data_IF_348742434906
#
_entry.id   IF_348742434906
#
_cell.length_a   1.000
_cell.length_b   1.000
_cell.length_c   1.000
_cell.angle_alpha   90.00
_cell.angle_beta   90.00
_cell.angle_gamma   90.00
#
_symmetry.space_group_name_H-M   'P 1'
#
loop_
_entity.id
_entity.type
_entity.pdbx_description
1 polymer ?
#
# COMPACT_ATOMS: atom_id res chain seq x y z
N UNK A 1 -57.12 21.85 -32.84
CA UNK A 1 -56.67 22.11 -31.29
C UNK A 1 -55.79 21.46 -30.85
N UNK A 2 -54.38 20.89 -30.39
CA UNK A 2 -53.83 19.95 -29.76
C UNK A 2 -54.92 19.55 -28.70
N UNK A 3 -55.01 18.43 -28.34
CA UNK A 3 -54.74 17.94 -26.95
C UNK A 3 -54.38 16.59 -26.94
N UNK A 4 -53.23 16.32 -26.05
CA UNK A 4 -52.13 15.05 -26.15
C UNK A 4 -53.02 13.68 -26.18
N UNK A 5 -52.31 12.76 -26.82
CA UNK A 5 -52.65 11.34 -26.31
C UNK A 5 -52.36 10.85 -24.82
N UNK A 6 -53.63 11.00 -23.73
CA UNK A 6 -52.83 10.15 -22.54
C UNK A 6 -53.22 8.60 -22.24
N UNK A 7 -52.69 8.04 -23.63
CA UNK A 7 -53.13 6.22 -23.55
C UNK A 7 -52.42 6.00 -22.87
N UNK A 8 -53.30 5.72 -21.36
CA UNK A 8 -53.15 4.60 -20.50
C UNK A 8 -53.61 3.39 -21.09
N UNK A 9 -52.23 2.83 -21.57
CA UNK A 9 -52.25 1.33 -21.70
C UNK A 9 -52.28 0.61 -20.52
N UNK A 10 -53.49 -0.40 -20.29
CA UNK A 10 -53.54 -1.66 -19.21
C UNK A 10 -52.59 -2.37 -19.37
N UNK A 11 -51.62 -2.71 -18.50
CA UNK A 11 -51.10 -4.00 -18.10
C UNK A 11 -50.06 -4.49 -19.16
N UNK A 12 -48.61 -4.39 -19.03
CA UNK A 12 -48.01 -5.18 -18.94
C UNK A 12 -46.95 -4.94 -17.80
N UNK A 13 -46.85 -5.06 -16.84
CA UNK A 13 -45.67 -4.82 -15.73
C UNK A 13 -45.40 -6.17 -15.47
N UNK A 14 -44.58 -6.76 -15.37
CA UNK A 14 -43.74 -7.42 -15.08
C UNK A 14 -43.89 -7.67 -13.52
N UNK A 15 -44.39 -8.87 -13.10
CA UNK A 15 -44.83 -8.79 -11.89
C UNK A 15 -43.51 -8.26 -10.70
N UNK A 16 -43.93 -7.20 -10.49
CA UNK A 16 -42.67 -7.00 -9.32
C UNK A 16 -42.81 -7.29 -7.84
N UNK A 17 -41.68 -8.12 -8.48
CA UNK A 17 -42.12 -9.07 -6.62
C UNK A 17 -41.23 -8.39 -5.18
N UNK A 18 -41.96 -8.18 -4.23
CA UNK A 18 -41.46 -7.44 -2.86
C UNK A 18 -40.07 -7.49 -2.93
N UNK A 19 -39.68 -6.24 -2.00
CA UNK A 19 -38.22 -7.27 -1.87
C UNK A 19 -37.72 -8.14 -1.05
N UNK A 20 -38.63 -8.36 0.05
CA UNK A 20 -38.54 -9.91 0.87
C UNK A 20 -38.03 -10.94 0.08
N UNK A 21 -39.36 -10.88 -0.71
CA UNK A 21 -39.37 -12.15 -1.87
C UNK A 21 -37.91 -12.61 -2.59
N UNK A 22 -37.60 -11.18 -2.97
CA UNK A 22 -36.08 -11.44 -3.74
C UNK A 22 -34.97 -11.68 -3.00
N UNK A 23 -35.01 -11.95 -1.54
CA UNK A 23 -33.82 -12.21 -0.60
C UNK A 23 -34.15 -13.61 0.06
N UNK A 24 -35.22 -13.78 -0.23
CA UNK A 24 -35.54 -15.48 -0.04
C UNK A 24 -35.50 -16.24 -1.54
N UNK A 25 -35.84 -15.16 -2.57
CA UNK A 25 -35.27 -16.26 -4.12
C UNK A 25 -33.18 -16.62 -3.72
N UNK A 26 -32.80 -15.39 -3.44
CA UNK A 26 -31.47 -15.43 -3.39
C UNK A 26 -31.26 -16.36 -2.82
N UNK A 27 -31.40 -16.42 -1.26
CA UNK A 27 -31.21 -17.15 -0.14
C UNK A 27 -31.70 -18.91 -0.78
N UNK A 28 -32.73 -18.86 -1.25
CA UNK A 28 -32.98 -20.43 -1.70
C UNK A 28 -32.16 -20.90 -2.84
N UNK A 29 -31.78 -19.83 -4.14
CA UNK A 29 -30.87 -20.17 -5.01
C UNK A 29 -29.59 -20.26 -4.80
N UNK A 30 -28.96 -20.05 -3.44
CA UNK A 30 -27.91 -20.21 -2.67
C UNK A 30 -28.00 -21.38 -1.99
N UNK A 31 -28.98 -21.83 -1.48
CA UNK A 31 -29.33 -23.43 -0.72
C UNK A 31 -29.59 -24.25 -1.51
N UNK A 32 -30.03 -24.11 -3.15
CA UNK A 32 -29.94 -25.35 -3.72
C UNK A 32 -28.85 -25.34 -4.86
N UNK A 33 -27.99 -24.38 -5.34
CA UNK A 33 -26.24 -24.11 -5.73
C UNK A 33 -25.34 -25.21 -4.48
N UNK A 34 -25.61 -25.09 -3.19
CA UNK A 34 -25.45 -25.53 -2.16
C UNK A 34 -25.67 -27.31 -2.18
N UNK A 35 -26.81 -27.55 -2.67
CA UNK A 35 -26.94 -28.99 -2.46
C UNK A 35 -27.03 -29.33 -3.88
N UNK A 36 -25.91 -29.83 -4.36
CA UNK A 36 -25.05 -30.81 -5.71
C UNK A 36 -24.41 -31.43 -5.03
N UNK A 37 -23.92 -32.91 -5.96
CA UNK A 37 -24.13 -34.14 -4.90
C UNK A 37 -22.88 -34.29 -3.83
N UNK A 38 -23.45 -34.97 -2.61
CA UNK A 38 -22.52 -35.99 -2.23
C UNK A 38 -21.25 -35.49 -1.49
N UNK A 39 -21.33 -33.99 -0.90
CA UNK A 39 -20.00 -33.53 -0.30
C UNK A 39 -19.95 -33.94 0.90
N UNK A 40 -18.86 -34.65 1.56
CA UNK A 40 -18.99 -35.16 3.04
C UNK A 40 -18.58 -33.80 3.78
N UNK A 41 -19.62 -33.92 5.10
CA UNK A 41 -19.62 -33.26 5.73
C UNK A 41 -17.94 -32.45 6.53
N UNK A 42 -17.48 -33.57 6.68
CA UNK A 42 -15.75 -33.16 7.03
C UNK A 42 -15.55 -32.32 5.91
N UNK A 43 -15.41 -31.83 4.64
CA UNK A 43 -14.74 -31.07 3.55
C UNK A 43 -15.03 -29.69 4.02
N UNK A 44 -16.40 -29.82 4.25
CA UNK A 44 -16.72 -28.37 4.56
C UNK A 44 -16.14 -27.68 5.92
N UNK A 45 -16.16 -28.21 6.89
CA UNK A 45 -15.64 -28.02 8.42
C UNK A 45 -13.85 -27.82 7.80
N UNK A 46 -13.19 -28.33 6.80
CA UNK A 46 -11.85 -28.58 6.91
C UNK A 46 -12.10 -26.93 5.89
N UNK A 47 -12.87 -26.61 5.05
CA UNK A 47 -12.68 -25.01 4.27
C UNK A 47 -12.99 -24.14 5.28
N UNK A 48 -14.42 -24.16 6.17
CA UNK A 48 -14.87 -23.09 6.93
C UNK A 48 -13.32 -23.17 7.92
N UNK A 49 -13.09 -23.96 8.64
CA UNK A 49 -11.68 -23.61 9.50
C UNK A 49 -10.64 -23.15 8.97
N UNK A 50 -9.89 -23.54 7.30
CA UNK A 50 -9.39 -23.41 6.39
C UNK A 50 -9.63 -21.27 6.58
N UNK A 51 -10.66 -21.35 5.50
CA UNK A 51 -10.95 -20.11 5.45
C UNK A 51 -10.86 -18.83 6.94
N UNK A 52 -11.86 -19.40 8.28
CA UNK A 52 -11.29 -18.63 9.42
C UNK A 52 -9.53 -18.48 9.71
N UNK A 53 -9.08 -19.11 9.44
CA UNK A 53 -7.23 -19.65 9.93
C UNK A 53 -6.70 -18.33 9.26
N UNK A 54 -7.32 -17.98 7.65
CA UNK A 54 -6.70 -17.27 6.71
C UNK A 54 -6.85 -16.25 7.06
N UNK A 55 -7.98 -15.52 7.46
CA UNK A 55 -8.72 -14.52 7.64
C UNK A 55 -7.97 -13.75 9.14
N UNK A 56 -7.82 -14.40 10.16
CA UNK A 56 -7.26 -14.46 11.23
C UNK A 56 -5.98 -13.91 11.08
N UNK A 57 -5.01 -14.69 10.13
CA UNK A 57 -3.46 -14.43 9.85
C UNK A 57 -3.72 -12.57 9.31
N UNK A 58 -4.31 -12.50 8.32
CA UNK A 58 -4.45 -11.31 7.24
C UNK A 58 -5.37 -9.92 8.06
N UNK A 59 -6.23 -10.29 9.17
CA UNK A 59 -6.40 -9.20 10.35
C UNK A 59 -5.13 -8.33 11.47
N UNK A 60 -4.09 -8.25 10.69
CA UNK A 60 -2.86 -7.28 11.02
C UNK A 60 -3.95 -5.71 11.73
N UNK A 61 -3.65 -5.08 13.05
CA UNK A 61 -3.87 -4.84 13.20
C UNK A 61 -3.06 -3.44 12.62
N UNK A 62 -4.49 -2.58 11.99
CA UNK A 62 -3.97 -1.24 11.56
C UNK A 62 -2.91 -0.43 12.43
N UNK A 63 -2.15 -0.44 12.66
CA UNK A 63 -1.61 0.36 13.73
C UNK A 63 -1.43 2.16 13.59
N UNK A 64 -2.23 3.03 13.80
CA UNK A 64 -2.56 4.34 13.95
C UNK A 64 -1.03 5.00 13.20
N UNK A 65 -1.15 5.76 12.64
CA UNK A 65 -0.10 6.68 12.41
C UNK A 65 1.24 6.65 13.21
N UNK A 66 2.21 6.19 13.02
CA UNK A 66 3.54 6.05 14.10
C UNK A 66 3.94 7.89 14.52
N UNK A 67 3.60 8.17 15.21
CA UNK A 67 4.20 9.97 14.95
C UNK A 67 5.90 9.80 15.42
N UNK A 68 6.60 8.54 14.71
CA UNK A 68 7.86 8.65 14.10
C UNK A 68 8.06 7.00 13.36
N UNK A 69 7.99 7.19 12.02
CA UNK A 69 8.16 6.03 11.29
C UNK A 69 9.80 6.21 10.50
N UNK A 70 9.89 5.62 10.74
CA UNK A 70 11.39 5.48 10.47
C UNK A 70 11.42 4.38 8.86
N UNK A 71 11.98 5.63 7.92
CA UNK A 71 12.50 4.62 6.49
C UNK A 71 13.83 4.59 5.90
N UNK A 72 14.47 3.39 5.67
CA UNK A 72 15.89 2.99 5.03
C UNK A 72 15.27 3.15 3.60
N UNK A 73 16.51 3.59 2.90
CA UNK A 73 16.27 3.73 1.71
C UNK A 73 17.67 2.03 1.30
N UNK A 74 17.11 1.51 0.25
CA UNK A 74 17.92 0.75 -0.13
C UNK A 74 18.21 0.56 -2.06
N UNK A 75 19.28 0.88 -2.32
CA UNK A 75 19.64 1.51 -3.60
C UNK A 75 19.71 2.36 -3.67
N UNK A 76 20.95 3.36 -4.80
CA UNK A 76 20.05 5.40 -4.21
C UNK A 76 21.21 5.46 -5.86
N UNK A 77 20.82 4.02 -6.53
CA UNK A 77 21.56 4.56 -8.33
C UNK A 77 20.00 5.36 -9.08
N UNK A 78 18.98 5.73 -8.52
CA UNK A 78 17.68 6.17 -9.12
C UNK A 78 17.71 7.57 -8.50
N UNK A 79 17.07 8.37 -8.93
CA UNK A 79 16.76 10.07 -8.52
C UNK A 79 15.62 9.62 -7.58
N UNK A 80 14.95 8.76 -7.64
CA UNK A 80 13.79 8.60 -6.59
C UNK A 80 14.30 8.73 -4.60
N UNK A 81 15.32 7.96 -5.13
CA UNK A 81 16.14 8.35 -3.44
C UNK A 81 16.19 9.32 -3.58
N UNK A 82 16.83 10.60 -3.99
CA UNK A 82 16.99 11.95 -3.37
C UNK A 82 15.62 12.69 -2.84
N UNK A 83 14.69 12.27 -4.69
CA UNK A 83 13.19 13.06 -4.52
C UNK A 83 12.60 12.63 -3.13
N UNK A 84 11.92 11.48 -2.95
CA UNK A 84 11.59 11.37 -2.15
C UNK A 84 11.91 11.21 -0.59
N UNK A 85 13.42 11.24 -0.58
CA UNK A 85 14.02 11.91 0.75
C UNK A 85 13.61 13.18 0.90
N UNK A 86 13.93 14.10 -0.54
CA UNK A 86 13.68 15.57 0.35
C UNK A 86 12.12 15.51 0.33
N UNK A 87 11.04 14.59 0.12
CA UNK A 87 9.87 14.89 0.45
C UNK A 87 9.18 14.76 1.82
N UNK A 88 10.25 13.71 2.20
CA UNK A 88 9.64 13.34 3.73
C UNK A 88 10.38 13.48 4.61
N UNK A 89 11.56 14.32 4.48
CA UNK A 89 12.22 14.74 5.33
C UNK A 89 12.32 16.57 5.40
N UNK A 90 11.14 16.52 4.97
CA UNK A 90 10.68 18.30 5.07
C UNK A 90 10.66 19.19 6.50
N UNK A 91 10.85 20.07 6.53
CA UNK A 91 11.11 20.54 8.17
C UNK A 91 9.38 20.87 8.07
N UNK A 92 8.90 20.08 9.29
CA UNK A 92 7.28 20.87 9.53
C UNK A 92 6.54 19.89 8.64
N UNK A 93 6.59 19.06 8.50
CA UNK A 93 5.40 18.29 7.98
C UNK A 93 4.47 17.78 8.86
N UNK A 94 3.39 18.14 7.94
CA UNK A 94 1.68 17.96 8.17
C UNK A 94 1.04 17.45 7.32
N UNK A 95 -0.16 16.41 7.94
CA UNK A 95 -0.81 15.85 7.33
C UNK A 95 -0.62 14.70 7.28
N UNK A 96 -0.89 13.47 6.54
CA UNK A 96 -0.97 11.70 6.08
C UNK A 96 0.66 11.42 6.44
N UNK A 97 1.84 12.58 6.42
CA UNK A 97 3.13 11.87 6.46
C UNK A 97 3.60 12.61 7.43
N UNK A 98 3.41 13.18 8.42
CA UNK A 98 3.80 13.97 9.87
C UNK A 98 4.10 12.43 10.21
N UNK A 99 5.43 13.08 11.13
CA UNK A 99 6.36 11.71 11.34
C UNK A 99 7.29 10.45 10.93
N UNK A 100 6.48 10.43 9.48
CA UNK A 100 7.63 9.81 8.84
C UNK A 100 8.90 10.20 8.00
N UNK A 101 9.81 10.33 8.61
CA UNK A 101 11.39 10.01 7.87
C UNK A 101 12.18 9.19 7.03
N UNK A 102 12.99 9.74 6.74
CA UNK A 102 14.45 8.92 6.14
C UNK A 102 15.64 8.71 6.94
N UNK A 103 15.74 7.92 7.61
CA UNK A 103 17.01 7.73 8.24
C UNK A 103 18.30 7.22 7.84
N UNK A 104 18.18 6.08 7.09
CA UNK A 104 19.40 5.54 6.46
C UNK A 104 19.28 5.40 4.73
N UNK A 105 20.28 5.32 4.51
CA UNK A 105 20.72 4.68 3.30
C UNK A 105 21.57 3.66 2.88
N UNK A 106 21.31 2.34 2.02
CA UNK A 106 22.19 1.48 1.63
C UNK A 106 22.28 1.24 0.10
N UNK A 107 23.94 1.58 -0.10
CA UNK A 107 24.13 1.99 -1.72
C UNK A 107 23.98 0.56 -2.25
N UNK A 108 23.66 0.05 -3.21
CA UNK A 108 23.79 -1.33 -4.01
C UNK A 108 24.13 -1.29 -5.27
N UNK A 109 24.95 -1.40 -5.92
CA UNK A 109 25.60 -1.34 -7.54
C UNK A 109 24.87 -2.17 -7.82
N UNK A 110 24.56 -2.13 -9.29
CA UNK A 110 24.16 -3.58 -10.32
C UNK A 110 25.40 -3.54 -11.29
N UNK A 111 26.18 -4.69 -11.33
CA UNK A 111 27.02 -5.23 -11.76
C UNK A 111 26.43 -5.35 -13.24
N UNK A 112 25.81 -5.70 -13.78
CA UNK A 112 24.74 -5.89 -14.82
C UNK A 112 24.23 -4.29 -15.65
N UNK A 113 24.67 -2.95 -15.01
CA UNK A 113 24.35 -1.51 -15.58
C UNK A 113 25.68 -0.75 -15.15
N UNK A 114 26.68 -0.63 -15.98
CA UNK A 114 27.44 0.11 -15.80
C UNK A 114 27.56 1.60 -15.24
N UNK A 115 26.69 2.25 -15.46
CA UNK A 115 26.39 3.55 -14.96
C UNK A 115 25.93 3.90 -13.62
N UNK A 116 25.44 2.46 -12.80
CA UNK A 116 24.96 2.52 -12.00
C UNK A 116 25.83 2.82 -10.83
N UNK A 117 27.41 2.80 -10.81
CA UNK A 117 28.14 3.02 -9.98
C UNK A 117 28.70 4.84 -10.01
N UNK A 118 28.55 4.99 -11.29
CA UNK A 118 28.43 7.05 -11.13
C UNK A 118 26.80 7.44 -10.80
N UNK A 119 25.94 6.90 -11.28
CA UNK A 119 24.71 7.30 -10.58
C UNK A 119 24.70 7.50 -9.43
N UNK A 120 24.73 6.12 -8.54
CA UNK A 120 24.59 6.00 -7.04
C UNK A 120 25.78 7.32 -6.41
N UNK A 121 26.87 7.36 -7.19
CA UNK A 121 28.04 8.22 -6.47
C UNK A 121 27.15 9.50 -6.69
N UNK A 122 26.62 10.23 -7.64
CA UNK A 122 26.31 11.10 -7.83
C UNK A 122 24.94 11.53 -7.26
N UNK A 123 23.87 10.61 -6.86
CA UNK A 123 22.49 10.54 -6.10
C UNK A 123 23.16 10.42 -4.25
N UNK A 124 24.19 10.01 -4.23
CA UNK A 124 25.02 9.74 -2.91
C UNK A 124 25.24 10.89 -2.21
N UNK A 125 26.04 11.77 -3.24
CA UNK A 125 26.30 13.20 -2.63
C UNK A 125 25.32 14.14 -2.50
N UNK A 126 24.35 14.10 -3.56
CA UNK A 126 23.17 14.64 -3.42
C UNK A 126 22.59 14.86 -2.04
N UNK A 127 22.11 13.43 -1.74
CA UNK A 127 21.10 12.54 -0.57
C UNK A 127 22.16 13.40 0.90
N UNK A 128 23.35 12.78 0.68
CA UNK A 128 24.68 14.14 2.08
C UNK A 128 24.17 15.11 2.30
N UNK A 129 24.45 16.43 0.98
CA UNK A 129 24.00 17.69 1.01
C UNK A 129 22.58 17.90 0.75
N UNK A 130 21.28 17.26 1.36
CA UNK A 130 19.96 17.32 1.67
C UNK A 130 20.22 18.11 2.84
N UNK A 131 19.08 19.23 3.44
CA UNK A 131 19.31 19.97 4.54
C UNK A 131 20.41 20.10 5.53
N UNK A 132 22.03 20.08 4.92
CA UNK A 132 23.12 20.31 5.52
C UNK A 132 23.11 21.76 6.20
N UNK A 133 22.03 22.79 5.52
CA UNK A 133 22.34 24.39 6.21
C UNK A 133 20.91 24.82 5.97
N UNK A 134 20.21 24.45 7.05
CA UNK A 134 19.01 25.00 7.96
C UNK A 134 18.76 26.54 7.97
N UNK A 135 18.01 27.57 7.54
CA UNK A 135 17.71 28.81 7.28
C UNK A 135 17.29 29.29 9.16
N UNK A 136 16.84 28.26 9.72
CA UNK A 136 15.99 28.44 10.87
C UNK A 136 16.53 27.53 12.08
N UNK A 137 16.93 27.50 13.20
CA UNK A 137 17.10 26.34 13.97
C UNK A 137 15.74 25.25 14.00
N UNK A 138 14.71 25.48 13.81
CA UNK A 138 13.79 25.19 13.92
C UNK A 138 13.16 23.67 12.67
N UNK A 139 14.21 24.58 11.17
CA UNK A 139 14.18 23.80 10.30
C UNK A 139 14.79 22.51 10.20
N UNK A 140 15.82 21.96 11.12
CA UNK A 140 16.84 21.17 11.00
C UNK A 140 16.15 19.33 11.35
N UNK A 141 16.58 19.08 10.12
CA UNK A 141 16.67 18.06 9.72
C UNK A 141 17.74 16.67 10.24
N UNK A 142 17.58 15.56 10.84
CA UNK A 142 18.51 14.80 11.09
C UNK A 142 19.17 14.73 9.60
N UNK A 143 20.63 14.18 9.95
CA UNK A 143 21.38 13.68 8.47
C UNK A 143 21.02 12.23 8.34
N UNK A 144 21.33 11.89 6.72
CA UNK A 144 20.78 10.45 6.82
C UNK A 144 22.47 9.91 6.79
N UNK A 145 21.73 8.73 7.18
CA UNK A 145 23.21 7.68 7.57
C UNK A 145 23.40 6.77 6.01
N UNK A 146 24.70 6.97 6.19
CA UNK A 146 24.78 5.87 5.08
C UNK A 146 25.61 4.68 5.33
N UNK A 147 24.91 3.27 5.45
CA UNK A 147 25.18 2.47 6.25
C UNK A 147 25.89 1.14 5.06
N UNK A 148 26.54 0.13 5.76
CA UNK A 148 27.53 -0.62 4.65
C UNK A 148 26.72 -2.50 4.27
N UNK A 149 25.94 -2.57 5.03
CA UNK A 149 24.95 -3.82 5.26
C UNK A 149 23.50 -3.62 5.34
N UNK A 150 23.08 -4.57 4.51
CA UNK A 150 21.14 -4.68 4.54
C UNK A 150 20.90 -4.62 6.03
N UNK A 151 21.76 -5.59 7.04
CA UNK A 151 21.36 -5.57 8.20
C UNK A 151 21.37 -4.29 9.20
N UNK A 152 22.27 -3.76 8.91
CA UNK A 152 22.47 -2.27 9.35
C UNK A 152 20.91 -1.56 8.87
N UNK A 153 20.83 -1.39 7.82
CA UNK A 153 19.67 -0.58 7.26
C UNK A 153 18.39 -0.93 8.24
N UNK A 154 17.98 -1.97 8.21
CA UNK A 154 16.81 -3.08 8.57
C UNK A 154 17.00 -2.91 10.01
N UNK A 155 17.91 -2.77 10.99
CA UNK A 155 17.98 -2.22 12.54
C UNK A 155 18.07 -0.65 12.85
N UNK A 156 17.62 -0.43 12.03
CA UNK A 156 17.40 1.54 11.76
C UNK A 156 16.22 1.91 11.20
N UNK A 157 15.39 1.81 10.50
CA UNK A 157 13.84 1.81 9.72
C UNK A 157 13.16 0.67 10.38
N UNK A 158 11.65 0.84 10.25
CA UNK A 158 10.56 0.51 10.52
C UNK A 158 9.84 0.30 9.10
N UNK A 159 10.57 0.81 7.80
CA UNK A 159 9.89 0.52 6.56
C UNK A 159 11.18 0.65 5.59
N UNK A 160 11.06 0.19 4.24
CA UNK A 160 11.96 0.03 3.79
C UNK A 160 11.62 0.40 2.01
N UNK A 161 12.36 1.55 1.55
CA UNK A 161 12.20 2.06 0.69
C UNK A 161 13.24 1.42 -0.41
N UNK A 162 12.81 0.46 -1.46
CA UNK A 162 13.32 0.11 -2.95
C UNK A 162 13.88 1.21 -4.06
N UNK A 163 14.76 1.45 -4.47
CA UNK A 163 15.51 2.37 -5.50
C UNK A 163 16.13 2.04 -6.50
N UNK A 164 16.65 0.82 -6.48
CA UNK A 164 17.71 0.36 -7.12
C UNK A 164 17.03 -0.16 -8.82
N UNK A 165 17.83 0.53 -9.36
CA UNK A 165 16.90 0.42 -10.89
C UNK A 165 17.30 -0.76 -11.42
N UNK A 166 17.45 -2.24 -10.92
CA UNK A 166 17.26 -3.29 -10.95
C UNK A 166 16.53 -4.11 -10.14
N UNK A 167 16.04 -3.88 -9.26
CA UNK A 167 15.42 -4.12 -8.61
C UNK A 167 15.85 -5.50 -7.29
N UNK A 168 17.13 -5.28 -7.17
CA UNK A 168 17.80 -6.04 -6.28
C UNK A 168 17.53 -6.00 -4.87
#
# INVERSE_FOLDING_TARGET
MRLQCHGKCCSDQPAEFPAELRLIILQQAIYLFFRGPEFSMSLWQTVFHASILTIAIFSSPQSGIADDFRIGILGIDNYGSVAYTEFLNRPRDEGDFAGVQVVAAWPVVSPDYPDSEKLQEQWKQQLLNLHQNPKDPLDTVPPIEIVNSLDELLAKCDGVMIFSLDGR
#
